data_IF_600430047190
#
_entry.id   IF_600430047190
#
_cell.length_a   1.000
_cell.length_b   1.000
_cell.length_c   1.000
_cell.angle_alpha   90.00
_cell.angle_beta   90.00
_cell.angle_gamma   90.00
#
_symmetry.space_group_name_H-M   'P 1'
#
loop_
_entity.id
_entity.type
_entity.pdbx_description
1 polymer ?
#
# COMPACT_ATOMS: atom_id res chain seq x y z
N UNK A 1 13.20 -10.52 -22.40
CA UNK A 1 11.48 -10.33 -21.80
C UNK A 1 11.01 -10.50 -20.65
N UNK A 2 11.95 -9.33 -20.00
CA UNK A 2 12.30 -9.08 -18.33
C UNK A 2 10.61 -8.33 -17.87
N UNK A 3 9.74 -8.81 -18.10
CA UNK A 3 8.67 -8.41 -17.43
C UNK A 3 8.36 -8.85 -15.90
N UNK A 4 8.44 -7.75 -14.92
CA UNK A 4 8.53 -7.94 -13.42
C UNK A 4 7.22 -8.12 -13.11
N UNK A 5 6.82 -9.26 -12.59
CA UNK A 5 5.34 -9.80 -12.14
C UNK A 5 4.71 -8.79 -11.00
N UNK A 6 3.72 -8.75 -10.99
CA UNK A 6 2.96 -7.84 -9.23
C UNK A 6 3.71 -8.89 -8.37
N UNK A 7 3.50 -8.10 -7.65
CA UNK A 7 3.47 -8.67 -5.71
C UNK A 7 2.86 -9.57 -5.80
N UNK A 8 3.36 -10.36 -4.75
CA UNK A 8 2.52 -11.42 -4.31
C UNK A 8 0.90 -11.13 -3.50
N UNK A 9 -0.11 -11.52 -3.93
CA UNK A 9 -1.34 -11.11 -2.73
C UNK A 9 -1.50 -9.95 -3.55
N UNK A 10 -1.30 -8.99 -4.80
CA UNK A 10 -1.55 -7.64 -4.91
C UNK A 10 -3.21 -7.56 -5.97
N UNK A 11 -3.16 -8.67 -6.85
CA UNK A 11 -4.24 -8.51 -7.38
C UNK A 11 -5.66 -9.48 -6.87
N UNK A 12 -5.31 -10.02 -5.64
CA UNK A 12 -5.85 -10.59 -4.73
C UNK A 12 -6.38 -9.74 -4.10
N UNK A 13 -5.82 -8.72 -3.07
CA UNK A 13 -6.37 -7.55 -2.55
C UNK A 13 -7.05 -6.59 -3.31
N UNK A 14 -6.58 -6.04 -4.32
CA UNK A 14 -7.29 -5.31 -4.75
C UNK A 14 -8.96 -5.52 -5.25
N UNK A 15 -8.10 -7.15 -5.49
CA UNK A 15 -9.96 -7.31 -6.25
C UNK A 15 -11.13 -7.35 -4.86
N UNK A 16 -10.43 -7.99 -4.30
CA UNK A 16 -11.37 -8.07 -2.51
C UNK A 16 -11.49 -6.50 -1.79
N UNK A 17 -10.67 -5.74 -1.72
CA UNK A 17 -11.05 -4.33 -1.78
C UNK A 17 -12.13 -3.79 -2.42
N UNK A 18 -12.33 -3.88 -3.70
CA UNK A 18 -12.84 -3.33 -4.87
C UNK A 18 -14.19 -3.79 -4.97
N UNK A 19 -14.39 -5.38 -4.72
CA UNK A 19 -15.97 -5.93 -4.47
C UNK A 19 -16.31 -5.71 -3.28
N UNK A 20 -15.29 -5.16 -1.98
CA UNK A 20 -16.42 -4.86 -0.80
C UNK A 20 -16.54 -3.70 -0.96
N UNK A 21 -16.57 -2.74 -1.83
CA UNK A 21 -16.71 -1.23 -2.55
C UNK A 21 -15.80 -0.03 -1.47
N UNK A 22 -14.51 -0.57 -1.68
CA UNK A 22 -13.55 0.58 -1.00
C UNK A 22 -12.90 1.08 -2.44
N UNK A 23 -12.66 2.87 -1.99
CA UNK A 23 -11.87 3.40 -2.77
C UNK A 23 -10.30 2.56 -2.87
N UNK A 24 -10.01 2.47 -4.14
CA UNK A 24 -8.76 2.43 -4.74
C UNK A 24 -7.92 3.70 -5.28
N UNK A 25 -6.45 3.48 -4.88
CA UNK A 25 -5.95 4.68 -4.82
C UNK A 25 -4.30 4.17 -4.91
N UNK A 26 -3.45 4.94 -6.17
CA UNK A 26 -2.31 5.34 -6.15
C UNK A 26 -1.43 6.44 -6.11
N UNK A 27 -0.60 6.45 -4.69
CA UNK A 27 -0.09 7.88 -4.66
C UNK A 27 1.86 7.27 -4.62
N UNK A 28 2.28 8.23 -5.84
CA UNK A 28 3.74 8.06 -5.78
C UNK A 28 4.34 9.24 -6.11
N UNK A 29 5.80 9.24 -6.24
CA UNK A 29 6.62 10.12 -6.34
C UNK A 29 7.13 9.88 -8.13
N UNK A 30 6.70 8.94 -8.47
CA UNK A 30 7.21 8.16 -9.85
C UNK A 30 6.64 9.16 -11.16
N UNK A 31 6.78 8.91 -12.11
CA UNK A 31 5.89 9.73 -13.39
C UNK A 31 4.25 8.98 -13.73
N UNK A 32 3.20 9.68 -13.65
CA UNK A 32 2.04 8.98 -13.98
C UNK A 32 2.33 7.84 -15.09
N UNK A 33 2.62 8.22 -16.26
CA UNK A 33 3.06 7.36 -17.32
C UNK A 33 3.49 5.88 -16.96
N UNK A 34 4.58 6.42 -16.01
CA UNK A 34 5.40 4.74 -15.38
C UNK A 34 4.08 3.74 -14.50
N UNK A 35 3.73 5.21 -13.70
CA UNK A 35 2.72 4.32 -12.68
C UNK A 35 1.68 3.44 -13.13
N UNK A 36 0.84 4.01 -13.96
CA UNK A 36 -0.14 3.28 -14.72
C UNK A 36 0.48 2.48 -15.59
N UNK A 37 1.90 2.17 -16.17
CA UNK A 37 1.90 1.26 -17.27
C UNK A 37 2.27 0.25 -15.93
N UNK A 38 2.97 0.40 -14.69
CA UNK A 38 3.36 -0.58 -13.58
C UNK A 38 1.75 -1.02 -12.88
N UNK A 39 0.50 -0.53 -13.03
CA UNK A 39 -0.60 -0.44 -11.97
C UNK A 39 -1.36 -1.26 -12.97
N UNK A 40 -1.54 -1.38 -14.73
CA UNK A 40 -2.30 -1.86 -15.63
C UNK A 40 -1.62 -3.16 -15.64
N UNK A 41 -0.07 -3.59 -15.72
CA UNK A 41 0.37 -4.40 -15.47
C UNK A 41 0.44 -5.49 -14.61
N UNK A 42 0.38 -5.08 -13.23
CA UNK A 42 0.15 -6.03 -11.60
C UNK A 42 -1.54 -6.16 -11.91
N UNK A 43 -1.94 -5.62 -12.07
CA UNK A 43 -3.57 -5.94 -11.78
C UNK A 43 -4.53 -6.17 -12.98
N UNK A 44 -4.21 -5.62 -14.31
CA UNK A 44 -4.72 -5.51 -15.43
C UNK A 44 -5.76 -4.40 -15.94
N UNK A 45 -5.95 -4.26 -16.82
CA UNK A 45 -6.18 -2.82 -16.94
C UNK A 45 -7.88 -2.51 -17.00
N UNK A 46 -8.44 -3.33 -16.94
CA UNK A 46 -10.08 -2.88 -16.51
C UNK A 46 -10.17 -2.39 -14.92
N UNK A 47 -9.15 -3.27 -14.16
CA UNK A 47 -8.80 -2.94 -12.52
C UNK A 47 -8.10 -1.83 -12.63
N UNK A 48 -7.01 -1.56 -13.40
CA UNK A 48 -6.42 -0.25 -12.94
C UNK A 48 -7.37 0.75 -13.71
N UNK A 49 -8.49 0.82 -14.00
CA UNK A 49 -9.57 1.73 -14.48
C UNK A 49 -10.16 2.24 -13.25
N UNK A 50 -10.42 1.78 -12.12
CA UNK A 50 -11.04 1.91 -10.71
C UNK A 50 -10.18 2.64 -9.81
N UNK A 51 -8.82 2.83 -9.97
CA UNK A 51 -7.60 3.38 -9.37
C UNK A 51 -7.95 4.68 -9.68
N UNK A 52 -8.01 5.50 -8.47
CA UNK A 52 -7.20 7.26 -8.95
C UNK A 52 -5.74 7.29 -8.91
N UNK A 53 -5.21 7.84 -9.65
CA UNK A 53 -3.49 7.98 -9.66
C UNK A 53 -3.04 9.54 -9.01
N UNK A 54 -2.39 9.28 -8.36
CA UNK A 54 -1.71 10.97 -7.88
C UNK A 54 0.14 10.84 -7.91
N UNK A 55 0.56 10.75 -8.97
CA UNK A 55 2.07 10.93 -9.39
C UNK A 55 2.00 11.61 -10.04
N UNK A 56 3.89 11.49 -9.88
CA UNK A 56 4.88 12.63 -10.67
C UNK A 56 4.97 14.02 -9.65
N UNK A 57 5.01 15.34 -9.91
CA UNK A 57 4.91 16.37 -9.18
C UNK A 57 4.02 17.16 -8.91
N UNK A 58 2.88 16.72 -8.75
CA UNK A 58 1.45 16.47 -8.03
C UNK A 58 1.42 17.69 -7.14
N UNK A 59 2.97 17.50 -6.54
CA UNK A 59 2.79 18.26 -4.94
C UNK A 59 3.95 18.65 -4.68
N UNK A 60 4.05 19.56 -3.85
CA UNK A 60 5.61 20.72 -3.64
C UNK A 60 6.54 19.59 -2.95
N UNK A 61 6.12 19.03 -2.08
CA UNK A 61 7.15 18.51 -1.36
C UNK A 61 7.06 16.39 -1.59
N UNK A 62 7.93 16.09 -1.99
CA UNK A 62 7.75 14.83 -2.11
C UNK A 62 8.09 13.71 -0.88
N UNK A 63 7.71 12.70 -1.08
CA UNK A 63 8.30 11.63 0.53
C UNK A 63 9.67 11.51 0.28
N UNK A 64 10.08 12.13 1.95
CA UNK A 64 9.21 11.24 2.66
C UNK A 64 8.20 12.54 3.55
N UNK A 65 7.87 13.90 2.91
CA UNK A 65 6.80 14.55 3.17
C UNK A 65 5.71 13.83 2.91
N UNK A 66 4.50 14.53 3.80
CA UNK A 66 2.96 14.09 3.60
C UNK A 66 2.28 14.29 2.60
N UNK A 67 2.49 15.02 1.43
CA UNK A 67 1.89 15.88 0.61
C UNK A 67 0.92 15.16 -0.40
N UNK A 68 1.50 14.07 -0.80
CA UNK A 68 0.76 13.21 -2.21
C UNK A 68 -0.37 12.55 -1.02
N UNK A 69 0.04 11.96 0.18
CA UNK A 69 -1.27 11.35 0.83
C UNK A 69 -2.32 12.40 1.65
N UNK A 70 -1.79 13.45 2.07
CA UNK A 70 -2.82 14.35 1.92
C UNK A 70 -3.56 14.78 0.96
N UNK A 71 -2.65 15.00 -0.34
CA UNK A 71 -3.58 15.65 -1.51
C UNK A 71 -4.46 14.18 -1.91
N UNK A 72 -4.10 12.81 -1.94
CA UNK A 72 -5.14 12.04 -2.06
C UNK A 72 -6.25 11.45 -1.17
N UNK A 73 -6.24 11.93 0.00
CA UNK A 73 -7.17 11.69 0.94
C UNK A 73 -8.23 13.13 0.64
N UNK A 74 -7.92 14.56 0.54
CA UNK A 74 -8.46 15.38 0.03
C UNK A 74 -9.16 15.49 -1.04
N UNK A 75 -8.33 14.91 -2.05
CA UNK A 75 -9.20 15.02 -3.57
C UNK A 75 -10.52 14.27 -3.51
N UNK A 76 -10.32 12.29 -2.47
CA UNK A 76 -10.81 11.42 -2.61
C UNK A 76 -12.13 11.56 -1.78
N UNK A 77 -12.16 12.79 -0.55
CA UNK A 77 -12.97 13.16 0.12
C UNK A 77 -12.80 11.96 1.29
N UNK A 78 -12.09 11.40 1.89
CA UNK A 78 -11.94 10.07 2.55
C UNK A 78 -10.80 10.41 3.89
N UNK A 79 -12.10 10.53 4.74
CA UNK A 79 -11.37 10.55 6.33
C UNK A 79 -9.68 9.86 6.69
N UNK A 80 -8.64 10.20 7.43
CA UNK A 80 -7.37 9.74 7.73
C UNK A 80 -7.64 8.56 8.26
N UNK A 81 -8.66 8.69 8.92
CA UNK A 81 -9.38 6.95 9.69
C UNK A 81 -9.88 6.20 8.91
N UNK A 82 -10.50 6.36 8.22
CA UNK A 82 -10.79 5.52 6.77
C UNK A 82 -9.82 4.98 5.94
N UNK A 83 -8.51 5.03 6.28
CA UNK A 83 -7.58 4.98 5.20
C UNK A 83 -6.74 4.32 5.38
N UNK A 84 -5.92 3.00 5.01
CA UNK A 84 -4.96 2.47 5.35
C UNK A 84 -3.86 2.27 3.99
N UNK A 85 -2.72 2.39 4.05
CA UNK A 85 -1.37 2.16 2.97
C UNK A 85 -0.57 1.41 2.97
N UNK A 86 -0.33 1.08 2.03
CA UNK A 86 0.18 -0.32 1.74
C UNK A 86 1.78 0.44 0.82
N UNK A 87 2.62 0.11 1.75
CA UNK A 87 4.22 0.74 1.15
C UNK A 87 5.40 -0.15 1.32
N UNK A 88 6.36 -0.01 0.32
CA UNK A 88 7.75 -0.64 0.39
C UNK A 88 8.93 -0.09 1.02
N UNK A 89 8.83 0.89 0.84
CA UNK A 89 10.28 1.88 1.44
C UNK A 89 9.94 3.01 2.80
N UNK A 90 10.98 3.11 3.92
CA UNK A 90 10.75 3.65 4.95
C UNK A 90 10.87 5.29 4.53
N UNK A 91 10.98 5.80 2.95
CA UNK A 91 10.58 7.31 2.45
C UNK A 91 9.23 6.92 2.38
N UNK A 92 8.46 6.22 2.41
CA UNK A 92 6.89 6.11 1.78
C UNK A 92 6.31 5.94 2.95
N UNK A 93 6.79 5.42 4.03
CA UNK A 93 6.34 4.63 5.26
C UNK A 93 6.21 5.88 6.33
N UNK A 94 7.52 6.93 6.20
CA UNK A 94 7.93 8.43 6.87
C UNK A 94 6.58 9.72 6.56
N UNK A 95 6.47 9.17 5.46
CA UNK A 95 5.55 10.34 4.74
C UNK A 95 3.82 9.62 4.93
N UNK A 96 3.56 8.70 4.85
CA UNK A 96 2.26 7.76 5.40
C UNK A 96 1.87 8.44 6.80
N UNK A 97 3.40 8.41 7.97
CA UNK A 97 2.94 8.22 9.20
C UNK A 97 2.91 9.94 9.81
N UNK A 98 3.90 10.60 8.26
CA UNK A 98 3.37 12.21 9.36
C UNK A 98 2.26 12.29 8.50
N UNK A 99 1.62 11.50 7.39
CA UNK A 99 -0.04 11.93 7.10
C UNK A 99 -0.67 11.45 7.91
N UNK A 100 -0.43 10.83 9.10
CA UNK A 100 -1.14 9.92 10.43
C UNK A 100 -1.85 8.71 9.85
N UNK A 101 -1.41 8.17 8.64
CA UNK A 101 -2.01 7.00 7.86
C UNK A 101 -1.49 5.52 8.64
N UNK A 102 -2.29 4.36 8.63
CA UNK A 102 -1.91 3.60 9.09
C UNK A 102 -1.53 2.64 7.82
N UNK A 103 -0.22 2.50 8.18
CA UNK A 103 0.42 1.55 6.87
C UNK A 103 0.90 0.38 7.10
N UNK A 104 0.76 -0.69 6.30
CA UNK A 104 1.01 -2.07 6.23
C UNK A 104 2.67 -1.79 5.26
N UNK A 105 3.56 -2.34 5.50
CA UNK A 105 4.74 -2.20 4.54
C UNK A 105 5.20 -3.55 4.28
N UNK A 106 5.12 -3.58 2.77
CA UNK A 106 5.98 -5.02 2.07
C UNK A 106 7.00 -5.05 1.78
N UNK A 107 8.11 -5.01 2.50
CA UNK A 107 9.50 -5.49 1.75
C UNK A 107 9.86 -5.29 0.67
N UNK A 108 10.88 -5.02 -0.04
CA UNK A 108 11.68 -5.75 -1.14
C UNK A 108 12.90 -6.02 -0.58
N UNK A 109 13.80 -7.02 -1.76
CA UNK A 109 15.17 -7.26 -1.73
C UNK A 109 16.30 -5.62 -1.63
N UNK A 110 15.91 -4.88 -2.28
CA UNK A 110 15.91 -3.35 -1.40
C UNK A 110 15.83 -2.41 -0.88
N UNK A 111 15.01 -3.35 -0.05
CA UNK A 111 14.49 -2.13 0.89
C UNK A 111 13.65 -3.02 2.72
N UNK A 112 15.05 -4.34 2.40
CA UNK A 112 14.07 -5.47 3.80
C UNK A 112 15.50 -4.55 5.55
N UNK A 113 16.20 -3.88 4.76
CA UNK A 113 17.52 -3.41 5.93
C UNK A 113 17.15 -2.04 6.17
N UNK A 114 15.67 -1.53 5.79
CA UNK A 114 15.15 -0.25 6.15
C UNK A 114 14.77 0.10 7.71
N UNK A 115 14.34 1.23 8.31
CA UNK A 115 13.70 1.39 9.52
C UNK A 115 12.13 1.63 8.96
N UNK A 116 11.01 0.30 9.38
CA UNK A 116 10.13 0.05 9.74
C UNK A 116 9.38 0.39 10.43
N UNK A 117 9.95 1.50 11.87
CA UNK A 117 9.31 1.69 13.15
C UNK A 117 8.34 2.78 13.09
N UNK A 118 6.91 2.04 13.29
CA UNK A 118 5.43 3.27 13.16
C UNK A 118 4.83 1.90 12.29
N UNK A 119 4.78 1.07 11.41
CA UNK A 119 4.36 0.41 10.56
C UNK A 119 3.40 -0.23 11.51
N UNK A 120 1.83 -0.48 10.98
CA UNK A 120 1.23 -1.51 11.57
C UNK A 120 1.81 -2.70 11.61
N UNK A 121 2.32 -3.47 10.23
CA UNK A 121 2.17 -4.52 10.14
C UNK A 121 3.88 -4.49 9.48
N UNK A 122 4.78 -5.33 8.99
CA UNK A 122 5.75 -5.32 8.14
C UNK A 122 5.74 -6.71 7.90
N UNK A 123 5.83 -7.32 6.28
CA UNK A 123 5.64 -8.23 5.71
C UNK A 123 6.72 -8.39 4.45
N UNK A 124 6.65 -9.74 3.88
CA UNK A 124 7.68 -9.75 2.52
C UNK A 124 6.84 -9.11 1.47
N UNK A 125 5.52 -10.04 1.46
CA UNK A 125 4.68 -9.40 0.54
C UNK A 125 3.03 -9.77 0.51
N UNK A 126 2.16 -9.41 0.16
CA UNK A 126 0.75 -9.59 0.36
C UNK A 126 0.13 -11.15 0.56
N UNK A 127 0.88 -11.84 -0.03
CA UNK A 127 0.69 -13.35 0.57
C UNK A 127 -0.12 -13.89 -1.36
N UNK A 128 -0.16 -15.11 -1.46
CA UNK A 128 -0.76 -16.06 -1.89
C UNK A 128 -1.22 -17.08 -1.58
N UNK A 129 -1.51 -17.23 -0.89
CA UNK A 129 -2.17 -19.21 0.38
C UNK A 129 -2.11 -20.35 -1.42
N UNK A 130 -1.48 -21.28 -1.57
CA UNK A 130 -0.68 -21.77 -0.50
C UNK A 130 0.97 -21.28 -0.07
N UNK A 131 1.30 -20.72 -1.44
CA UNK A 131 2.65 -20.17 -2.01
C UNK A 131 2.43 -19.28 -3.35
N UNK A 132 2.93 -17.98 -3.19
CA UNK A 132 4.29 -17.78 -2.49
C UNK A 132 3.67 -16.78 -0.97
N UNK A 133 3.77 -17.06 0.07
CA UNK A 133 3.44 -16.94 1.02
C UNK A 133 3.92 -15.33 1.61
N UNK A 134 3.19 -14.90 2.66
CA UNK A 134 3.65 -13.86 3.40
C UNK A 134 4.15 -14.17 4.70
N UNK A 135 5.21 -13.75 4.95
CA UNK A 135 6.45 -14.02 6.19
C UNK A 135 6.03 -12.61 6.96
N UNK A 136 5.91 -12.61 8.16
CA UNK A 136 5.54 -11.50 8.89
C UNK A 136 7.09 -11.38 9.82
N UNK A 137 7.46 -9.80 9.27
CA UNK A 137 8.83 -9.75 9.75
C UNK A 137 8.78 -8.66 10.85
N UNK A 138 7.44 -7.64 11.39
CA UNK A 138 7.34 -7.02 11.98
C UNK A 138 5.68 -6.63 12.29
N UNK A 139 4.95 -7.14 13.70
CA UNK A 139 3.56 -7.31 14.00
C UNK A 139 2.96 -6.75 15.48
N UNK A 140 3.48 -5.40 15.86
CA UNK A 140 3.51 -5.09 16.93
C UNK A 140 2.29 -4.77 17.91
N UNK A 141 0.91 -5.21 16.99
CA UNK A 141 -0.29 -5.05 17.16
C UNK A 141 -1.13 -6.43 16.73
N UNK A 142 -0.10 -7.36 16.94
CA UNK A 142 -0.71 -8.69 16.52
C UNK A 142 -1.77 -9.28 15.93
N UNK A 143 -1.49 -8.72 14.94
CA UNK A 143 -2.26 -9.23 13.78
C UNK A 143 -2.29 -10.41 13.45
N UNK A 144 -3.46 -11.29 12.84
CA UNK A 144 -3.11 -12.98 12.51
C UNK A 144 -3.13 -12.62 11.08
N UNK A 145 -1.89 -13.39 10.73
CA UNK A 145 -1.31 -13.15 9.73
C UNK A 145 -1.21 -14.80 8.86
N UNK A 146 -1.94 -15.51 8.50
CA UNK A 146 -1.81 -17.17 7.91
C UNK A 146 -1.22 -16.88 6.69
N UNK A 147 -0.24 -16.78 6.30
CA UNK A 147 0.50 -17.35 4.88
C UNK A 147 0.18 -15.74 4.14
N UNK A 148 -0.95 -14.88 4.39
CA UNK A 148 -1.83 -13.89 3.39
C UNK A 148 -2.05 -12.72 4.44
N UNK A 149 -1.48 -11.64 3.81
CA UNK A 149 -2.42 -10.39 4.07
C UNK A 149 -3.98 -10.29 3.53
N UNK A 150 -5.08 -10.52 4.22
CA UNK A 150 -6.30 -10.54 3.62
C UNK A 150 -6.76 -9.31 4.12
N UNK A 151 -8.22 -8.75 3.55
CA UNK A 151 -9.10 -7.58 3.55
C UNK A 151 -9.13 -7.43 5.14
N UNK A 152 -9.82 -8.30 5.58
CA UNK A 152 -9.86 -8.75 6.93
C UNK A 152 -8.75 -8.09 8.43
N UNK A 153 -7.22 -8.70 7.82
CA UNK A 153 -6.54 -7.94 8.35
C UNK A 153 -6.29 -6.44 7.59
N UNK A 154 -6.26 -6.20 6.74
CA UNK A 154 -6.33 -4.50 6.31
C UNK A 154 -7.32 -3.89 7.19
N UNK A 155 -8.68 -4.57 7.22
CA UNK A 155 -9.79 -3.59 8.24
C UNK A 155 -9.59 -3.74 9.39
N UNK A 156 -9.00 -4.77 10.20
CA UNK A 156 -8.70 -4.94 11.38
C UNK A 156 -7.43 -3.79 11.91
N UNK A 157 -6.73 -3.32 10.84
CA UNK A 157 -5.60 -2.42 11.03
C UNK A 157 -6.25 -0.96 11.09
N UNK A 158 -6.86 -0.61 9.94
CA UNK A 158 -8.31 0.68 10.52
C UNK A 158 -9.22 0.86 11.77
N UNK A 159 -8.87 -0.79 12.57
CA UNK A 159 -9.27 -0.26 13.80
C UNK A 159 -8.18 0.40 14.95
N UNK A 160 -7.22 0.64 14.63
CA UNK A 160 -6.21 0.43 15.29
C UNK A 160 -6.10 1.84 16.00
N UNK A 161 -5.28 2.66 16.60
CA UNK A 161 -4.90 3.67 16.91
C UNK A 161 -3.79 4.25 15.82
N UNK A 162 -4.02 5.32 15.71
CA UNK A 162 -3.36 6.28 14.63
C UNK A 162 -1.75 6.00 15.09
N UNK A 163 -0.61 6.23 13.94
CA UNK A 163 0.62 6.38 15.01
C UNK A 163 0.81 7.63 15.72
#
# INVERSE_FOLDING_TARGET
DGVMPGRPGITRIVTAAHDAGWTLAVASTSHEDSVRAVLEHAVGKDMAAHFSVFAGDIVAEKKPAPDIYLLALQELGIPVDDAVVVEDSANGLRAALAAQLRTVVTVSSFTSEEDFTGASLVVTSLGDSPEPAASVLANPRNFSVDHEVTLDVLTQVLTTPRP
#
